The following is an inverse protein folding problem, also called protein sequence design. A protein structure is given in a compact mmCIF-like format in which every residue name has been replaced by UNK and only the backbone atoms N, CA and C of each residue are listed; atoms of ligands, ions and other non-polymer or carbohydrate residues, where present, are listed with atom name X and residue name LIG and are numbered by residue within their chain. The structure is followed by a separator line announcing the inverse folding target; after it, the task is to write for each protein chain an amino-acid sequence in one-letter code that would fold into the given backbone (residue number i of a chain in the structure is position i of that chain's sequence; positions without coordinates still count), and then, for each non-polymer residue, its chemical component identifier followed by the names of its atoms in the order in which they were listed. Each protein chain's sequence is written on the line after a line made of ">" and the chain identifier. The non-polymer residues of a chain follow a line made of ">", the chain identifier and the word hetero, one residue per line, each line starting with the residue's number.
data_IF_400112194017
#
_entry.id   IF_400112194017
#
_cell.length_a   1.000
_cell.length_b   1.000
_cell.length_c   1.000
_cell.angle_alpha   90.00
_cell.angle_beta   90.00
_cell.angle_gamma   90.00
#
_symmetry.space_group_name_H-M   'P 1'
#
loop_
_entity.id
_entity.type
_entity.pdbx_description
1 polymer ?
#
# COMPACT_ATOMS: atom_id res chain seq x y z
N UNK A 1 -43.51 5.27 3.16
CA UNK A 1 -42.88 4.49 2.70
C UNK A 1 -41.79 4.59 1.97
N UNK A 2 -41.25 5.73 1.73
CA UNK A 2 -40.33 6.00 0.85
C UNK A 2 -38.61 6.08 1.31
N UNK A 3 -38.93 6.29 3.11
CA UNK A 3 -37.50 6.67 3.49
C UNK A 3 -37.42 4.73 3.56
N UNK A 4 -38.49 3.50 4.02
CA UNK A 4 -37.69 2.44 4.11
C UNK A 4 -37.52 1.72 3.10
N UNK A 5 -37.32 2.12 1.75
CA UNK A 5 -36.87 1.45 0.59
C UNK A 5 -35.67 2.14 -0.23
N UNK A 6 -34.94 3.92 0.39
CA UNK A 6 -33.89 3.74 0.16
C UNK A 6 -32.48 3.06 1.51
N UNK A 7 -33.40 2.91 2.42
CA UNK A 7 -32.88 1.95 3.70
C UNK A 7 -32.51 0.61 2.94
N UNK A 8 -33.41 -0.05 2.25
CA UNK A 8 -33.30 -1.08 1.53
C UNK A 8 -31.73 -1.45 1.38
N UNK A 9 -31.50 -0.21 -0.32
CA UNK A 9 -30.19 -0.16 -1.00
C UNK A 9 -29.19 -0.26 0.41
N UNK A 10 -29.03 0.75 0.75
CA UNK A 10 -28.10 1.02 1.71
C UNK A 10 -27.50 -0.69 3.43
N UNK A 11 -29.18 -0.95 3.16
CA UNK A 11 -29.37 -2.27 4.46
C UNK A 11 -28.08 -3.37 3.23
N UNK A 12 -28.36 -3.49 1.65
CA UNK A 12 -27.84 -4.55 1.61
C UNK A 12 -26.59 -4.22 0.98
N UNK A 13 -25.58 -3.20 0.91
CA UNK A 13 -24.88 -2.28 0.76
C UNK A 13 -23.63 -2.98 2.11
N UNK A 14 -24.20 -3.03 3.38
CA UNK A 14 -23.81 -2.59 4.38
C UNK A 14 -23.75 -4.30 4.45
N UNK A 15 -24.52 -4.78 4.05
CA UNK A 15 -24.21 -6.33 4.39
C UNK A 15 -23.00 -7.26 3.65
N UNK A 16 -22.97 -6.49 2.44
CA UNK A 16 -22.06 -6.48 1.51
C UNK A 16 -20.84 -6.32 2.59
N UNK A 17 -20.34 -5.29 2.62
CA UNK A 17 -18.78 -4.48 3.56
C UNK A 17 -18.60 -5.18 4.78
N UNK A 18 -19.71 -5.91 5.50
CA UNK A 18 -19.43 -5.94 6.86
C UNK A 18 -19.73 -7.59 6.44
N UNK A 19 -19.56 -8.45 5.26
CA UNK A 19 -19.51 -9.30 5.51
C UNK A 19 -17.71 -9.55 4.89
N UNK A 20 -17.60 -8.64 3.76
CA UNK A 20 -15.99 -8.44 3.26
C UNK A 20 -15.30 -8.36 4.76
N UNK A 21 -15.42 -7.45 5.54
CA UNK A 21 -14.83 -6.91 6.48
C UNK A 21 -14.77 -7.72 7.55
N UNK A 22 -15.64 -8.82 7.52
CA UNK A 22 -15.41 -10.01 8.80
C UNK A 22 -14.85 -10.89 7.96
N UNK A 23 -14.69 -11.16 6.66
CA UNK A 23 -13.85 -12.04 5.80
C UNK A 23 -12.29 -11.76 6.08
N UNK A 24 -12.11 -10.22 5.96
CA UNK A 24 -10.81 -9.91 6.54
C UNK A 24 -10.05 -10.07 8.04
N UNK A 25 -11.02 -9.68 8.62
CA UNK A 25 -11.10 -10.05 10.26
C UNK A 25 -10.88 -11.41 10.60
N UNK A 26 -11.51 -12.24 9.87
CA UNK A 26 -11.15 -13.86 10.06
C UNK A 26 -10.17 -14.34 9.33
N UNK A 27 -9.45 -13.75 8.31
CA UNK A 27 -8.05 -14.30 8.24
C UNK A 27 -7.53 -14.45 8.66
N UNK A 28 -6.02 -15.65 8.23
CA UNK A 28 -5.07 -15.87 8.99
C UNK A 28 -4.05 -16.19 7.97
N UNK A 29 -2.95 -16.59 8.57
CA UNK A 29 -1.55 -16.62 7.70
C UNK A 29 -1.26 -17.77 7.27
N UNK A 30 -1.55 -18.16 6.30
CA UNK A 30 -1.30 -19.84 5.54
C UNK A 30 -0.73 -20.74 6.32
N UNK A 31 0.68 -20.75 7.14
CA UNK A 31 1.26 -21.24 7.82
C UNK A 31 0.77 -21.36 9.58
N UNK A 32 0.05 -20.36 9.46
CA UNK A 32 -0.89 -19.89 11.22
C UNK A 32 -1.75 -20.75 11.03
N UNK A 33 -2.42 -20.92 9.59
CA UNK A 33 -3.66 -21.98 9.20
C UNK A 33 -3.83 -23.60 9.23
N UNK A 34 -2.30 -23.74 8.81
CA UNK A 34 -2.15 -25.18 8.52
C UNK A 34 -1.60 -25.88 9.62
N UNK A 35 -0.94 -25.13 10.97
CA UNK A 35 -0.69 -25.31 12.40
C UNK A 35 -2.18 -25.40 13.19
N UNK A 36 -3.00 -24.87 13.22
CA UNK A 36 -4.21 -25.08 13.55
C UNK A 36 -5.41 -26.43 13.37
N UNK A 37 -4.68 -26.08 11.50
CA UNK A 37 -5.53 -27.34 10.70
C UNK A 37 -4.96 -29.10 11.57
N UNK A 38 -3.70 -29.00 12.06
CA UNK A 38 -3.27 -29.95 12.36
C UNK A 38 -3.23 -30.39 13.99
N UNK A 39 -3.24 -28.92 14.70
CA UNK A 39 -3.94 -28.97 15.85
C UNK A 39 -5.56 -29.35 16.09
N UNK A 40 -6.60 -29.39 15.10
CA UNK A 40 -7.36 -29.64 15.10
C UNK A 40 -7.80 -31.15 14.74
N UNK A 41 -6.69 -31.87 13.98
CA UNK A 41 -6.39 -33.56 14.19
C UNK A 41 -6.34 -34.05 15.30
N UNK A 42 -5.19 -33.75 15.71
CA UNK A 42 -4.66 -33.88 17.35
C UNK A 42 -3.37 -33.26 17.84
N UNK A 43 -3.26 -32.80 19.21
CA UNK A 43 -2.30 -32.53 19.99
C UNK A 43 -1.15 -32.40 19.25
N UNK A 44 -0.29 -31.29 19.48
CA UNK A 44 1.04 -31.72 18.98
C UNK A 44 1.80 -31.27 20.14
N UNK A 45 3.38 -32.02 19.86
CA UNK A 45 4.24 -31.17 20.99
C UNK A 45 4.90 -29.71 20.55
N UNK A 46 5.45 -28.77 21.29
CA UNK A 46 6.36 -27.95 20.47
C UNK A 46 7.43 -28.00 19.73
N UNK A 47 8.33 -29.15 19.96
CA UNK A 47 8.71 -29.93 19.01
C UNK A 47 8.32 -30.41 17.52
N UNK A 48 7.06 -31.53 17.89
CA UNK A 48 6.28 -31.34 16.00
C UNK A 48 5.64 -30.52 15.72
N UNK A 49 4.97 -29.75 16.35
CA UNK A 49 4.89 -28.03 15.32
C UNK A 49 6.01 -27.52 14.79
N UNK A 50 6.94 -27.40 15.33
CA UNK A 50 8.47 -26.85 14.24
C UNK A 50 8.87 -28.09 13.42
N UNK A 51 8.56 -29.33 13.30
CA UNK A 51 8.75 -30.10 12.49
C UNK A 51 8.06 -30.85 11.39
N UNK A 52 6.76 -30.08 11.07
CA UNK A 52 5.55 -30.35 10.64
C UNK A 52 5.20 -29.16 9.91
N UNK A 53 6.00 -28.13 9.84
CA UNK A 53 5.39 -26.83 9.23
C UNK A 53 6.88 -26.30 8.32
N UNK A 54 7.05 -25.95 7.02
CA UNK A 54 7.95 -25.61 6.51
C UNK A 54 8.54 -24.47 6.53
N UNK A 55 8.12 -23.86 7.63
CA UNK A 55 8.99 -22.65 8.27
C UNK A 55 9.99 -23.04 9.59
N UNK A 56 10.66 -21.80 9.92
CA UNK A 56 11.78 -21.96 10.79
C UNK A 56 11.25 -21.49 12.59
N UNK A 57 11.93 -22.09 13.57
CA UNK A 57 11.02 -21.85 15.15
C UNK A 57 10.67 -20.82 15.08
N UNK A 58 11.51 -19.97 15.29
CA UNK A 58 10.88 -18.56 15.43
C UNK A 58 9.59 -17.85 14.74
N UNK A 59 9.01 -18.64 13.40
CA UNK A 59 8.34 -18.70 12.94
C UNK A 59 6.62 -19.15 14.00
N UNK A 60 7.23 -20.43 13.76
CA UNK A 60 6.28 -22.00 14.70
C UNK A 60 6.40 -20.71 16.06
N UNK A 61 6.68 -20.27 16.65
CA UNK A 61 6.96 -19.79 17.73
C UNK A 61 5.98 -18.13 17.84
N UNK A 62 6.40 -17.54 17.00
CA UNK A 62 5.25 -16.00 16.56
C UNK A 62 3.96 -16.75 16.22
N UNK A 63 3.70 -17.93 15.81
CA UNK A 63 1.87 -18.28 15.19
C UNK A 63 1.13 -18.83 16.65
N UNK A 64 2.36 -19.63 17.48
CA UNK A 64 1.64 -20.28 19.07
C UNK A 64 1.68 -19.35 19.80
N UNK A 65 2.44 -18.12 19.99
CA UNK A 65 1.79 -16.83 20.99
C UNK A 65 1.22 -16.42 20.44
N UNK A 66 0.68 -16.16 18.90
CA UNK A 66 -0.66 -15.38 18.44
C UNK A 66 -1.77 -16.00 18.82
N UNK A 67 -1.52 -17.15 18.72
CA UNK A 67 -2.81 -18.30 19.13
C UNK A 67 -3.53 -18.65 20.55
N UNK A 68 -2.08 -17.95 21.74
CA UNK A 68 -2.10 -18.59 23.12
C UNK A 68 -2.65 -16.75 23.18
N UNK A 69 -2.23 -15.94 22.43
CA UNK A 69 -2.89 -14.65 23.67
C UNK A 69 -4.24 -14.21 23.25
N UNK A 70 -4.72 -15.01 21.85
CA UNK A 70 -6.14 -15.03 21.15
C UNK A 70 -7.16 -16.13 21.92
N UNK A 71 -6.78 -16.54 22.50
CA UNK A 71 -7.30 -18.46 23.04
C UNK A 71 -7.86 -19.39 22.49
N UNK A 72 -6.48 -19.90 21.32
CA UNK A 72 -6.61 -20.82 20.15
C UNK A 72 -5.85 -21.71 20.73
N UNK A 73 -5.77 -21.74 21.78
CA UNK A 73 -4.44 -22.66 22.23
C UNK A 73 -4.42 -22.87 23.67
N UNK A 74 -4.45 -23.94 24.33
CA UNK A 74 -4.02 -24.27 25.36
C UNK A 74 -2.84 -25.50 25.60
N UNK A 75 -1.96 -24.54 26.61
CA UNK A 75 -0.28 -24.90 26.56
C UNK A 75 -0.31 -26.10 28.04
N UNK A 76 -0.23 -27.55 27.82
CA UNK A 76 0.20 -28.54 28.94
C UNK A 76 1.31 -28.89 28.34
N UNK A 77 2.31 -29.06 29.93
CA UNK A 77 3.03 -29.40 30.60
C UNK A 77 2.83 -31.14 30.62
N UNK A 78 4.12 -31.86 30.33
CA UNK A 78 4.28 -32.93 30.75
C UNK A 78 5.22 -33.04 32.10
N UNK A 79 4.84 -33.22 32.91
CA UNK A 79 5.88 -33.09 34.25
C UNK A 79 6.69 -34.23 33.89
N UNK A 80 6.94 -35.31 33.64
CA UNK A 80 7.93 -36.52 33.78
C UNK A 80 9.15 -36.24 32.80
N UNK A 81 8.37 -34.96 31.55
CA UNK A 81 10.00 -35.01 30.96
C UNK A 81 10.91 -33.53 30.95
N UNK A 82 10.05 -32.57 32.63
CA UNK A 82 10.69 -31.49 33.11
C UNK A 82 11.66 -32.07 33.79
N UNK A 83 13.02 -31.34 33.19
CA UNK A 83 14.50 -31.16 33.67
C UNK A 83 14.45 -30.17 35.26
N UNK A 84 15.24 -30.36 36.13
CA UNK A 84 15.10 -29.69 37.11
C UNK A 84 16.87 -29.04 36.83
N UNK A 85 16.71 -27.59 37.04
CA UNK A 85 17.86 -26.84 37.07
C UNK A 85 19.12 -26.75 38.10
N UNK A 86 20.24 -26.63 37.74
CA UNK A 86 21.32 -27.31 38.25
C UNK A 86 21.19 -26.39 39.99
N UNK A 87 20.67 -25.00 39.93
CA UNK A 87 20.26 -24.14 41.26
C UNK A 87 18.77 -24.97 42.21
N UNK A 88 18.55 -26.09 41.44
CA UNK A 88 17.22 -26.89 42.00
C UNK A 88 15.69 -25.86 42.29
N UNK A 89 15.87 -24.45 41.89
CA UNK A 89 14.67 -23.21 42.00
C UNK A 89 14.10 -23.52 40.75
N UNK A 90 14.52 -23.83 39.33
CA UNK A 90 13.93 -23.70 38.26
C UNK A 90 13.22 -25.17 37.39
N UNK A 91 12.61 -25.22 36.69
CA UNK A 91 12.65 -26.33 35.65
C UNK A 91 12.26 -26.26 34.66
N UNK A 92 13.24 -26.06 33.65
CA UNK A 92 12.87 -26.17 32.14
C UNK A 92 12.45 -27.40 31.41
N UNK A 93 11.62 -26.60 30.82
CA UNK A 93 10.19 -27.63 30.12
C UNK A 93 10.98 -27.88 28.38
N UNK A 94 11.66 -29.27 28.22
CA UNK A 94 12.03 -29.30 26.95
C UNK A 94 10.93 -29.34 25.67
N UNK A 95 10.74 -28.82 24.72
CA UNK A 95 9.79 -28.60 23.42
C UNK A 95 9.19 -29.87 23.33
N UNK A 96 9.42 -31.40 23.80
CA UNK A 96 9.28 -32.57 23.74
C UNK A 96 8.09 -32.68 25.17
N UNK A 97 8.02 -31.56 26.06
CA UNK A 97 7.27 -31.54 27.15
C UNK A 97 6.10 -30.69 27.29
N UNK A 98 6.58 -29.94 26.27
CA UNK A 98 5.22 -28.90 25.90
C UNK A 98 4.06 -29.40 25.14
N UNK A 99 2.99 -29.92 25.22
CA UNK A 99 1.68 -30.20 24.56
C UNK A 99 0.76 -29.16 24.49
N UNK A 100 0.64 -28.82 22.99
CA UNK A 100 -0.53 -27.99 21.99
C UNK A 100 -1.72 -28.28 22.06
N UNK A 101 -2.67 -27.39 22.68
CA UNK A 101 -4.11 -28.18 22.65
C UNK A 101 -4.91 -27.17 22.35
N UNK A 102 -5.76 -27.11 20.96
CA UNK A 102 -6.77 -26.59 20.41
C UNK A 102 -8.07 -26.66 21.44
N UNK A 103 -8.58 -25.02 21.59
CA UNK A 103 -9.53 -24.57 22.02
C UNK A 103 -10.77 -24.88 21.76
N UNK A 104 -11.76 -24.98 21.91
CA UNK A 104 -13.26 -24.51 21.36
C UNK A 104 -12.95 -23.34 20.57
N UNK A 105 -12.90 -22.32 21.06
CA UNK A 105 -12.57 -21.40 20.37
C UNK A 105 -11.97 -21.33 19.18
N UNK A 106 -10.50 -21.91 19.26
CA UNK A 106 -9.59 -22.27 18.28
C UNK A 106 -10.25 -23.04 17.06
N UNK A 107 -11.33 -24.62 17.56
CA UNK A 107 -12.03 -24.66 16.51
C UNK A 107 -12.72 -24.18 15.92
N UNK A 108 -13.58 -23.68 16.35
CA UNK A 108 -14.27 -22.26 15.87
C UNK A 108 -13.81 -21.50 14.76
N UNK A 109 -12.57 -20.95 15.31
CA UNK A 109 -11.74 -19.81 14.74
C UNK A 109 -11.49 -20.69 13.06
N UNK A 110 -10.98 -22.35 13.55
CA UNK A 110 -10.52 -23.19 12.25
C UNK A 110 -11.94 -22.82 11.29
N UNK A 111 -12.47 -23.15 10.95
CA UNK A 111 -13.79 -23.21 10.67
C UNK A 111 -14.13 -22.22 9.65
N UNK A 112 -13.98 -21.20 10.24
CA UNK A 112 -14.43 -19.60 9.75
C UNK A 112 -12.82 -18.84 9.07
N UNK A 113 -11.80 -19.70 9.18
CA UNK A 113 -10.42 -19.26 8.92
C UNK A 113 -10.31 -19.10 7.49
N UNK A 114 -9.44 -18.39 6.45
CA UNK A 114 -9.13 -18.65 5.38
C UNK A 114 -7.79 -17.97 5.36
N UNK A 115 -7.37 -18.45 4.66
CA UNK A 115 -5.80 -17.13 4.09
C UNK A 115 -6.21 -16.11 3.34
N UNK A 116 -5.55 -15.13 4.11
CA UNK A 116 -5.43 -13.85 3.77
C UNK A 116 -4.96 -13.91 2.33
N UNK A 117 -3.98 -14.70 2.20
CA UNK A 117 -3.65 -14.70 0.87
C UNK A 117 -4.92 -14.64 -0.60
N UNK A 118 -5.91 -15.78 0.07
CA UNK A 118 -6.86 -15.49 -1.38
C UNK A 118 -7.55 -14.81 -1.40
N UNK A 119 -7.66 -13.81 -0.13
CA UNK A 119 -8.68 -12.71 -0.55
C UNK A 119 -7.93 -11.83 -1.36
N UNK A 120 -6.73 -11.61 -1.32
CA UNK A 120 -5.28 -10.85 -2.05
C UNK A 120 -5.96 -11.14 -3.38
N UNK A 121 -5.56 -12.52 -3.28
CA UNK A 121 -5.67 -13.27 -5.40
C UNK A 121 -7.30 -12.88 -5.72
N UNK A 122 -7.93 -13.15 -4.77
CA UNK A 122 -9.61 -12.77 -5.40
C UNK A 122 -9.84 -11.23 -5.88
N UNK A 123 -8.63 -10.34 -4.97
CA UNK A 123 -8.78 -8.76 -5.42
C UNK A 123 -8.14 -8.58 -6.90
N UNK A 124 -6.53 -8.98 -7.01
CA UNK A 124 -6.28 -9.21 -8.07
C UNK A 124 -6.81 -9.79 -9.47
N UNK A 125 -7.77 -10.91 -9.34
CA UNK A 125 -8.45 -11.52 -10.43
C UNK A 125 -9.57 -10.29 -10.41
N UNK A 126 -10.11 -9.38 -9.73
CA UNK A 126 -11.13 -8.45 -9.52
C UNK A 126 -10.54 -7.12 -10.60
N UNK A 127 -9.16 -6.83 -10.20
CA UNK A 127 -8.56 -5.47 -10.71
C UNK A 127 -8.46 -5.99 -12.22
N UNK A 128 -7.79 -7.37 -12.48
CA UNK A 128 -7.75 -7.52 -13.75
C UNK A 128 -8.75 -7.81 -14.89
N UNK A 129 -9.89 -8.13 -14.32
CA UNK A 129 -11.43 -8.24 -15.04
C UNK A 129 -11.66 -6.39 -14.96
N UNK A 130 -11.71 -5.72 -14.30
CA UNK A 130 -11.91 -4.72 -14.48
C UNK A 130 -10.85 -3.75 -15.68
N UNK A 131 -9.67 -4.20 -15.26
CA UNK A 131 -8.78 -2.90 -15.86
C UNK A 131 -9.19 -3.71 -17.93
N UNK A 132 -9.11 -4.92 -18.12
CA UNK A 132 -9.20 -5.37 -19.32
C UNK A 132 -10.46 -4.82 -19.97
N UNK A 133 -12.11 -5.01 -18.95
CA UNK A 133 -12.95 -4.73 -18.90
C UNK A 133 -13.13 -3.15 -19.80
N UNK A 134 -12.21 -2.11 -19.37
CA UNK A 134 -12.03 -0.91 -19.33
C UNK A 134 -11.72 -0.50 -20.79
N UNK A 135 -10.31 -1.24 -20.98
CA UNK A 135 -9.56 -1.03 -22.42
C UNK A 135 -9.56 -2.03 -23.11
N UNK A 136 -10.45 -2.82 -22.82
CA UNK A 136 -10.48 -4.32 -23.89
C UNK A 136 -12.10 -4.33 -23.66
N UNK A 137 -12.90 -3.69 -24.37
CA UNK A 137 -14.27 -3.23 -24.46
C UNK A 137 -15.13 -3.85 -25.25
N UNK A 138 -16.01 -4.73 -24.73
CA UNK A 138 -16.96 -5.56 -26.14
C UNK A 138 -17.04 -4.59 -26.84
N UNK A 139 -17.33 -3.16 -26.91
CA UNK A 139 -18.46 -2.26 -27.29
C UNK A 139 -17.26 -1.91 -28.99
N UNK A 140 -16.25 -2.08 -28.80
CA UNK A 140 -15.18 -1.73 -29.97
C UNK A 140 -14.59 -3.26 -30.49
N UNK A 141 -14.02 -3.45 -31.79
CA UNK A 141 -13.71 -4.47 -32.11
C UNK A 141 -11.95 -4.54 -31.75
N UNK A 142 -11.60 -5.67 -31.32
CA UNK A 142 -10.64 -6.04 -30.86
C UNK A 142 -9.30 -5.38 -31.50
N UNK A 143 -8.97 -5.31 -32.70
CA UNK A 143 -8.01 -4.34 -33.09
C UNK A 143 -7.75 -3.04 -33.23
N UNK A 144 -9.11 -2.53 -32.26
CA UNK A 144 -9.43 -1.27 -32.19
C UNK A 144 -9.34 -1.04 -30.13
N UNK A 145 -8.69 -2.24 -29.61
CA UNK A 145 -8.40 -2.13 -27.64
C UNK A 145 -7.05 -1.08 -28.41
N UNK A 146 -6.84 -0.50 -26.57
CA UNK A 146 -5.71 0.00 -26.14
C UNK A 146 -4.59 -0.82 -25.08
N UNK A 147 -4.07 -1.40 -26.08
CA UNK A 147 -3.24 -2.45 -25.33
C UNK A 147 -1.57 -1.67 -24.59
N UNK A 148 -1.30 -0.54 -25.09
CA UNK A 148 -0.87 0.36 -24.53
C UNK A 148 -1.32 0.57 -23.15
N UNK A 149 -2.24 1.09 -23.15
CA UNK A 149 -3.13 1.85 -21.75
C UNK A 149 -3.09 0.69 -21.19
N UNK A 150 -3.60 -0.68 -21.35
CA UNK A 150 -3.76 -2.07 -20.42
C UNK A 150 -2.45 -2.03 -19.66
N UNK A 151 -1.90 -2.04 -20.89
CA UNK A 151 0.12 -2.72 -19.80
C UNK A 151 0.65 -1.22 -19.37
N UNK A 152 0.18 -0.04 -19.31
CA UNK A 152 0.82 0.91 -18.49
C UNK A 152 -0.10 0.91 -17.01
N UNK A 153 -1.70 0.05 -17.43
CA UNK A 153 -2.32 0.08 -16.23
C UNK A 153 -2.14 -1.20 -15.26
N UNK A 154 -1.73 -2.37 -15.66
CA UNK A 154 -0.79 -2.85 -14.89
C UNK A 154 0.31 -2.43 -14.36
N UNK A 155 1.21 -2.19 -15.21
CA UNK A 155 2.25 -1.30 -14.57
C UNK A 155 1.98 -0.96 -13.38
N UNK A 156 1.34 -0.20 -13.22
CA UNK A 156 1.02 1.02 -12.53
C UNK A 156 0.11 0.34 -10.83
N UNK A 157 -0.44 -0.66 -11.47
CA UNK A 157 -1.47 -1.00 -10.11
C UNK A 157 -0.86 -2.43 -9.65
N UNK A 158 0.18 -3.17 -10.33
CA UNK A 158 0.82 -4.53 -9.81
C UNK A 158 2.40 -4.36 -9.79
N UNK A 159 2.67 -3.07 -10.40
CA UNK A 159 4.13 -2.53 -10.22
C UNK A 159 4.69 -3.60 -11.02
N UNK A 160 4.88 -4.61 -12.09
CA UNK A 160 5.11 -5.54 -12.80
C UNK A 160 4.93 -5.44 -14.29
N UNK A 161 5.91 -5.41 -15.30
CA UNK A 161 5.78 -5.31 -16.36
C UNK A 161 5.52 -6.56 -17.38
N UNK A 162 4.39 -6.26 -18.27
CA UNK A 162 4.22 -7.82 -18.92
C UNK A 162 3.83 -7.26 -20.39
N UNK A 163 4.19 -8.65 -21.12
CA UNK A 163 3.78 -8.75 -22.70
C UNK A 163 2.87 -9.17 -23.19
N UNK A 164 1.98 -8.79 -23.66
CA UNK A 164 0.85 -9.14 -24.66
C UNK A 164 0.66 -8.98 -25.62
N UNK A 165 2.14 -8.39 -27.00
CA UNK A 165 1.88 -8.79 -27.96
C UNK A 165 1.63 -9.65 -28.91
N UNK A 166 2.63 -11.07 -27.91
CA UNK A 166 2.66 -12.64 -29.01
C UNK A 166 0.89 -13.16 -28.58
N UNK A 167 -0.27 -12.57 -27.81
CA UNK A 167 -1.46 -12.88 -27.64
C UNK A 167 -2.22 -12.66 -29.01
N UNK A 168 -3.48 -13.95 -28.59
CA UNK A 168 -4.34 -13.37 -29.58
C UNK A 168 -5.10 -12.66 -28.81
N UNK A 169 -5.86 -11.80 -29.62
CA UNK A 169 -6.76 -10.17 -29.18
C UNK A 169 -7.99 -10.99 -28.81
N UNK A 170 -7.85 -11.46 -27.29
CA UNK A 170 -9.20 -12.00 -26.50
C UNK A 170 -9.38 -11.31 -25.10
N UNK A 171 -10.35 -10.94 -24.83
CA UNK A 171 -10.17 -10.35 -23.25
C UNK A 171 -10.15 -11.62 -22.25
N UNK A 172 -10.76 -12.92 -22.13
CA UNK A 172 -10.11 -13.63 -21.72
C UNK A 172 -8.62 -14.39 -21.78
N UNK A 173 -7.78 -14.08 -22.59
CA UNK A 173 -6.71 -14.59 -22.84
C UNK A 173 -5.81 -13.45 -21.75
N UNK A 174 -6.24 -12.13 -22.32
CA UNK A 174 -5.15 -11.50 -21.39
C UNK A 174 -5.54 -11.04 -19.87
N UNK A 175 -6.38 -11.61 -19.11
CA UNK A 175 -7.24 -11.69 -18.05
C UNK A 175 -6.60 -12.71 -17.75
N UNK A 176 -6.53 -14.45 -17.86
CA UNK A 176 -5.46 -15.27 -17.57
C UNK A 176 -4.33 -15.34 -17.95
N UNK A 177 -3.65 -14.48 -18.78
CA UNK A 177 -1.68 -13.90 -18.44
C UNK A 177 -1.68 -13.37 -17.79
N UNK A 178 -1.89 -12.00 -17.47
CA UNK A 178 -2.49 -10.84 -16.57
C UNK A 178 -2.20 -11.04 -14.66
N UNK A 179 -3.33 -12.17 -15.03
CA UNK A 179 -3.26 -12.57 -13.32
C UNK A 179 -1.99 -13.71 -13.62
N UNK A 180 -1.83 -14.13 -14.00
CA UNK A 180 -0.82 -15.12 -13.95
C UNK A 180 0.65 -14.70 -13.24
N UNK A 181 0.96 -13.59 -14.37
CA UNK A 181 1.74 -12.54 -14.81
C UNK A 181 1.91 -12.02 -13.09
N UNK A 182 0.84 -11.69 -12.86
CA UNK A 182 0.80 -10.42 -11.27
C UNK A 182 0.34 -11.84 -9.91
N UNK A 183 0.22 -12.75 -9.99
CA UNK A 183 0.33 -13.71 -9.06
C UNK A 183 1.36 -14.08 -8.21
N UNK A 184 2.17 -14.54 -9.40
CA UNK A 184 3.67 -14.85 -9.32
C UNK A 184 4.60 -13.98 -8.37
N UNK A 185 4.64 -12.47 -8.89
CA UNK A 185 5.64 -11.75 -8.18
C UNK A 185 4.74 -11.49 -6.51
N UNK A 186 3.71 -11.67 -6.43
CA UNK A 186 2.17 -11.19 -5.03
C UNK A 186 3.09 -12.21 -4.58
N UNK A 187 3.13 -13.09 -4.37
CA UNK A 187 3.69 -14.81 -3.73
C UNK A 187 5.05 -14.44 -3.15
N UNK A 188 6.02 -14.57 -4.51
CA UNK A 188 7.31 -14.01 -3.86
C UNK A 188 7.32 -12.44 -2.76
N UNK A 189 6.53 -12.09 -3.24
CA UNK A 189 7.01 -10.69 -2.32
C UNK A 189 6.36 -11.13 -0.80
N UNK A 190 5.19 -11.89 -0.94
CA UNK A 190 4.86 -12.55 0.64
C UNK A 190 5.62 -13.28 1.32
N UNK A 191 6.58 -14.32 0.55
CA UNK A 191 7.63 -15.08 1.34
C UNK A 191 8.75 -14.09 1.57
N UNK A 192 8.89 -13.18 0.69
CA UNK A 192 10.20 -11.99 0.74
C UNK A 192 10.12 -11.61 2.71
N UNK A 193 9.03 -10.95 2.80
CA UNK A 193 8.31 -10.28 3.31
C UNK A 193 8.29 -11.03 4.78
N UNK A 194 7.79 -11.84 4.72
CA UNK A 194 7.99 -13.40 5.97
C UNK A 194 9.06 -13.74 6.65
N UNK A 195 10.07 -13.96 5.33
CA UNK A 195 11.37 -14.17 5.86
C UNK A 195 12.43 -13.44 6.28
N UNK A 196 11.97 -12.23 6.47
CA UNK A 196 12.57 -10.64 7.08
C UNK A 196 11.88 -10.66 8.15
N UNK A 197 10.40 -11.02 8.78
CA UNK A 197 10.02 -11.18 9.87
C UNK A 197 8.42 -11.84 9.91
N UNK A 198 8.62 -12.85 10.29
CA UNK A 198 7.41 -13.95 10.70
C UNK A 198 6.13 -12.91 10.92
N UNK A 199 4.87 -13.82 9.87
CA UNK A 199 3.55 -12.93 9.67
C UNK A 199 3.58 -11.48 9.78
N UNK A 200 4.57 -11.12 9.55
CA UNK A 200 4.59 -9.01 8.85
C UNK A 200 3.59 -8.90 7.50
N UNK A 201 3.87 -9.68 7.03
CA UNK A 201 2.76 -9.77 5.56
C UNK A 201 1.07 -9.70 5.81
N UNK A 202 1.09 -10.64 6.72
CA UNK A 202 0.14 -11.04 6.76
C UNK A 202 -0.79 -9.84 7.93
N UNK A 203 0.13 -9.30 8.87
CA UNK A 203 -0.80 -8.11 9.90
C UNK A 203 -0.36 -6.93 8.95
N UNK A 204 0.07 -6.12 8.16
CA UNK A 204 0.16 -5.20 7.35
C UNK A 204 -0.74 -5.26 6.73
N UNK A 205 -1.22 -6.28 5.46
CA UNK A 205 -2.50 -6.83 4.96
C UNK A 205 -3.19 -6.75 5.36
N UNK A 206 -3.47 -7.22 6.48
CA UNK A 206 -4.99 -7.06 7.59
C UNK A 206 -5.03 -5.96 7.78
N UNK A 207 -4.21 -5.23 7.97
CA UNK A 207 -4.61 -3.72 8.71
C UNK A 207 -4.98 -2.64 7.62
N UNK A 208 -4.49 -3.20 6.52
CA UNK A 208 -4.62 -2.24 5.42
C UNK A 208 -5.87 -2.20 4.71
N UNK A 209 -6.30 -3.80 4.33
CA UNK A 209 -7.61 -4.32 3.94
C UNK A 209 -8.92 -3.43 4.67
N UNK A 210 -8.42 -3.77 6.75
CA UNK A 210 -9.65 -2.88 7.32
C UNK A 210 -10.00 -1.22 7.37
N UNK A 211 -8.34 -0.60 7.46
CA UNK A 211 -8.44 0.79 7.11
C UNK A 211 -8.90 0.85 6.45
N UNK A 212 -8.67 0.31 4.72
CA UNK A 212 -8.96 0.85 3.48
C UNK A 212 -10.52 0.67 3.76
N UNK A 213 -10.87 -0.40 3.77
CA UNK A 213 -12.63 -0.94 3.96
C UNK A 213 -13.33 0.60 4.85
N UNK A 214 -12.75 0.47 5.90
CA UNK A 214 -13.28 1.28 7.10
C UNK A 214 -13.42 2.62 6.51
N UNK A 215 -12.34 3.24 6.13
CA UNK A 215 -12.21 4.88 5.76
C UNK A 215 -13.36 4.91 4.38
N UNK A 216 -13.57 3.77 3.23
CA UNK A 216 -13.49 4.27 2.46
C UNK A 216 -15.01 3.80 1.94
N UNK A 217 -15.70 3.22 3.18
CA UNK A 217 -17.44 2.51 3.77
C UNK A 217 -17.69 4.46 4.23
N UNK A 218 -16.94 5.01 5.27
CA UNK A 218 -17.45 5.70 6.08
C UNK A 218 -17.81 7.02 4.90
N UNK A 219 -16.87 7.22 3.94
CA UNK A 219 -16.63 8.22 2.58
C UNK A 219 -18.00 8.03 1.70
N UNK A 220 -18.54 6.65 1.52
CA UNK A 220 -19.49 6.28 0.70
C UNK A 220 -20.47 6.59 1.52
N UNK A 221 -20.94 6.30 2.91
CA UNK A 221 -22.34 6.80 3.77
C UNK A 221 -22.18 8.62 3.67
N UNK A 222 -21.59 9.04 2.95
CA UNK A 222 -21.57 10.69 3.01
C UNK A 222 -21.65 10.98 1.67
N UNK A 223 -21.28 10.14 0.64
CA UNK A 223 -21.59 9.88 -0.72
C UNK A 223 -23.36 10.04 -0.99
N UNK A 224 -23.33 8.92 -0.59
CA UNK A 224 -25.03 8.25 -0.03
C UNK A 224 -26.18 9.65 0.37
N UNK A 225 -25.94 10.27 1.43
CA UNK A 225 -26.76 10.71 2.26
C UNK A 225 -26.70 12.76 1.39
N UNK A 226 -25.84 12.40 0.10
CA UNK A 226 -26.11 13.59 -0.25
C UNK A 226 -26.65 13.10 -1.57
N UNK A 227 -26.34 12.11 -2.23
CA UNK A 227 -27.37 11.82 -3.17
C UNK A 227 -29.01 11.56 -2.97
N UNK A 228 -29.27 11.22 -1.77
CA UNK A 228 -30.28 11.38 -1.61
C UNK A 228 -30.93 12.32 -1.54
N UNK A 229 -30.43 13.44 -0.40
CA UNK A 229 -30.64 14.81 -0.84
C UNK A 229 -30.99 15.38 -1.93
N UNK A 230 -29.80 15.31 -2.63
CA UNK A 230 -29.87 15.40 -4.80
C UNK A 230 -30.93 14.55 -5.47
N UNK A 231 -31.22 13.83 -4.90
CA UNK A 231 -32.28 13.28 -6.16
C UNK A 231 -33.59 13.81 -6.42
N UNK A 232 -34.25 14.37 -5.36
CA UNK A 232 -35.45 15.15 -5.36
C UNK A 232 -35.47 16.10 -6.17
N UNK A 233 -34.37 16.92 -6.45
CA UNK A 233 -34.27 17.50 -7.32
C UNK A 233 -33.96 17.06 -9.13
N UNK A 234 -34.07 15.92 -9.04
CA UNK A 234 -34.39 14.85 -10.41
C UNK A 234 -35.07 14.33 -10.69
N UNK A 235 -36.05 14.88 -9.87
CA UNK A 235 -37.81 14.13 -10.23
C UNK A 235 -38.36 15.28 -11.09
N UNK A 236 -37.88 16.25 -11.43
CA UNK A 236 -38.60 17.04 -12.54
C UNK A 236 -38.49 16.38 -14.25
N UNK A 237 -37.40 15.27 -14.36
CA UNK A 237 -37.02 15.00 -15.41
C UNK A 237 -37.90 13.57 -16.08
N UNK A 238 -39.52 13.35 -15.19
CA UNK A 238 -40.33 12.25 -15.40
C UNK A 238 -39.55 10.94 -15.01
N UNK A 239 -38.32 10.74 -14.33
CA UNK A 239 -38.06 9.21 -14.11
C UNK A 239 -38.22 9.66 -12.59
N UNK A 240 -37.87 8.33 -12.18
CA UNK A 240 -38.50 7.70 -11.06
C UNK A 240 -37.13 7.84 -10.23
N UNK A 241 -37.31 9.03 -8.98
CA UNK A 241 -35.78 9.41 -8.30
C UNK A 241 -35.37 7.93 -7.34
N UNK A 242 -36.21 6.86 -7.16
CA UNK A 242 -35.93 5.93 -6.76
C UNK A 242 -34.95 4.98 -7.50
N UNK A 243 -35.09 4.72 -8.73
CA UNK A 243 -34.70 3.80 -9.54
C UNK A 243 -33.49 4.27 -10.02
N UNK A 244 -33.31 6.27 -10.23
CA UNK A 244 -32.05 6.72 -10.29
C UNK A 244 -30.84 6.41 -9.17
N UNK A 245 -31.80 6.85 -7.60
CA UNK A 245 -31.00 6.55 -6.64
C UNK A 245 -30.15 4.97 -6.74
N UNK A 246 -31.26 4.11 -7.03
CA UNK A 246 -30.51 2.69 -7.03
C UNK A 246 -29.43 2.48 -7.97
N UNK A 247 -29.45 2.89 -9.14
CA UNK A 247 -28.58 2.95 -10.07
C UNK A 247 -27.21 3.63 -10.02
N UNK A 248 -27.31 4.72 -9.60
CA UNK A 248 -26.39 5.58 -9.15
C UNK A 248 -25.57 5.60 -7.82
N UNK A 249 -26.47 4.84 -6.70
CA UNK A 249 -25.86 4.14 -5.75
C UNK A 249 -25.00 2.94 -5.60
N UNK A 250 -25.63 2.11 -6.85
CA UNK A 250 -24.82 1.11 -6.94
C UNK A 250 -23.66 0.97 -7.62
N UNK A 251 -23.59 2.15 -8.92
CA UNK A 251 -22.43 2.36 -9.27
C UNK A 251 -21.69 3.02 -8.64
N UNK A 252 -21.74 3.81 -7.58
CA UNK A 252 -20.44 4.18 -6.81
C UNK A 252 -20.32 3.42 -5.74
N UNK A 253 -21.06 2.49 -4.93
CA UNK A 253 -20.72 1.33 -4.44
C UNK A 253 -19.52 0.76 -5.46
N UNK A 254 -20.18 0.23 -6.53
CA UNK A 254 -19.42 -0.36 -7.23
C UNK A 254 -17.50 0.06 -7.69
N UNK A 255 -17.71 1.46 -7.71
CA UNK A 255 -16.48 2.45 -8.00
C UNK A 255 -15.46 2.11 -6.36
N UNK A 256 -16.13 2.20 -5.79
CA UNK A 256 -15.54 2.14 -3.87
C UNK A 256 -15.13 0.57 -3.79
N UNK A 257 -15.28 -0.33 -4.04
CA UNK A 257 -15.18 -1.46 -4.30
C UNK A 257 -13.84 -2.12 -4.83
N UNK A 258 -13.74 -1.38 -5.69
CA UNK A 258 -12.88 -1.69 -6.79
C UNK A 258 -11.88 -0.50 -6.44
N UNK A 259 -11.81 0.64 -5.62
CA UNK A 259 -11.39 1.53 -5.24
C UNK A 259 -10.43 1.07 -4.11
N UNK A 260 -10.89 0.10 -2.94
CA UNK A 260 -10.78 -0.44 -1.92
C UNK A 260 -9.55 -1.51 -2.04
N UNK A 261 -10.05 -2.20 -3.34
CA UNK A 261 -9.04 -3.52 -4.11
C UNK A 261 -7.81 -2.84 -4.45
N UNK A 262 -8.46 -1.91 -5.48
CA UNK A 262 -6.77 -1.09 -5.92
C UNK A 262 -5.73 -0.60 -4.91
N UNK A 263 -6.22 0.26 -4.13
CA UNK A 263 -5.43 0.98 -3.24
C UNK A 263 -4.68 0.12 -2.20
N UNK A 264 -5.05 -1.30 -1.64
CA UNK A 264 -4.66 -2.09 -0.85
C UNK A 264 -3.64 -2.78 -1.46
N UNK A 265 -3.98 -3.49 -2.73
CA UNK A 265 -3.19 -4.08 -3.75
C UNK A 265 -1.89 -3.33 -4.33
N UNK A 266 -2.09 -2.22 -4.32
CA UNK A 266 -0.91 -1.30 -4.81
C UNK A 266 0.07 -0.99 -4.09
N UNK A 267 -0.44 -0.59 -2.50
CA UNK A 267 0.17 -0.49 -1.35
C UNK A 267 1.29 -1.55 -0.98
N UNK A 268 0.52 -2.78 -1.56
CA UNK A 268 0.79 -4.37 -1.03
C UNK A 268 2.02 -5.07 -1.73
N UNK A 269 2.09 -4.57 -2.96
CA UNK A 269 2.53 -4.33 -4.52
C UNK A 269 4.22 -3.64 -4.03
N UNK A 270 4.10 -2.57 -3.67
CA UNK A 270 4.90 -1.47 -3.30
C UNK A 270 5.56 -2.22 -2.06
N UNK A 271 5.36 -2.82 -1.24
CA UNK A 271 5.41 -3.08 0.50
C UNK A 271 7.13 -3.34 0.10
N UNK A 272 7.94 -2.63 0.71
CA UNK A 272 9.38 -2.97 0.77
C UNK A 272 10.21 -2.56 2.25
N UNK A 273 9.88 -4.39 2.56
CA UNK A 273 10.65 -4.59 4.09
C UNK A 273 12.23 -4.03 4.51
N UNK A 274 12.08 -3.03 4.44
CA UNK A 274 13.65 -2.38 4.89
C UNK A 274 14.63 -3.78 6.46
N UNK A 275 15.68 -3.84 5.94
CA UNK A 275 16.17 -4.26 7.06
C UNK A 275 16.43 -3.53 8.55
N UNK A 276 16.70 -3.87 9.23
CA UNK A 276 17.40 -3.10 10.90
C UNK A 276 18.49 -2.72 10.90
N UNK A 277 19.29 -3.45 9.86
CA UNK A 277 20.79 -3.18 9.54
C UNK A 277 20.81 -1.85 7.97
N UNK A 278 19.60 -2.19 7.02
CA UNK A 278 19.77 -1.09 6.18
C UNK A 278 19.34 -0.20 6.93
N UNK A 279 18.29 0.36 7.96
CA UNK A 279 17.77 1.54 8.26
C UNK A 279 18.76 1.73 9.36
N UNK A 280 19.93 1.05 10.44
CA UNK A 280 20.73 1.29 11.10
C UNK A 280 22.06 2.06 10.23
N UNK A 281 22.60 1.60 8.69
CA UNK A 281 23.28 2.10 8.22
C UNK A 281 22.73 3.58 7.15
N UNK A 282 21.87 3.70 7.01
CA UNK A 282 21.29 5.16 6.71
C UNK A 282 21.54 5.99 7.56
N UNK A 283 20.84 5.36 9.28
CA UNK A 283 20.67 6.54 10.06
C UNK A 283 21.99 6.95 10.34
N UNK A 284 23.09 5.68 10.46
CA UNK A 284 24.61 6.19 10.38
C UNK A 284 25.05 7.13 9.68
N UNK A 285 24.82 6.90 8.14
CA UNK A 285 25.25 7.64 6.93
C UNK A 285 24.88 9.52 7.11
N UNK A 286 23.45 9.52 7.62
CA UNK A 286 22.49 10.31 7.62
C UNK A 286 23.17 11.31 8.98
N UNK A 287 23.38 10.64 10.10
CA UNK A 287 24.02 11.30 10.98
C UNK A 287 25.74 11.69 10.97
N UNK A 288 26.75 10.96 10.01
CA UNK A 288 27.86 11.31 9.20
C UNK A 288 27.68 12.25 8.30
N UNK A 289 26.30 12.37 7.31
CA UNK A 289 26.37 14.00 6.36
C UNK A 289 25.63 15.16 7.38
N UNK A 290 24.94 14.71 8.52
CA UNK A 290 24.80 16.06 8.95
C UNK A 290 26.06 16.15 10.32
N UNK A 291 26.55 16.05 10.68
CA UNK A 291 28.11 15.80 11.14
C UNK A 291 29.00 16.43 10.31
N UNK A 292 29.02 16.22 9.06
CA UNK A 292 30.05 16.77 7.77
C UNK A 292 29.64 18.26 7.65
N UNK A 293 28.32 18.08 7.31
CA UNK A 293 27.34 19.65 7.38
C UNK A 293 27.86 20.48 8.35
N UNK A 294 27.71 20.13 9.70
CA UNK A 294 27.17 21.12 10.44
C UNK A 294 29.28 21.47 10.97
N UNK A 295 30.01 20.64 10.48
CA UNK A 295 31.36 21.09 10.51
C UNK A 295 31.65 21.87 9.41
N UNK A 296 31.32 21.78 8.13
CA UNK A 296 31.47 22.97 7.08
C UNK A 296 30.92 24.43 7.74
N UNK A 297 29.24 23.67 8.14
CA UNK A 297 29.01 25.20 8.87
C UNK A 297 29.82 25.94 9.84
N UNK A 298 30.16 25.26 11.00
CA UNK A 298 31.30 25.71 11.75
C UNK A 298 32.64 26.14 11.29
N UNK A 299 33.04 25.82 10.26
CA UNK A 299 34.09 26.21 9.64
C UNK A 299 33.89 27.82 8.69
N UNK A 300 33.34 27.66 8.16
CA UNK A 300 32.55 28.34 7.59
C UNK A 300 32.00 29.67 8.49
N UNK A 301 31.66 29.74 9.73
CA UNK A 301 31.15 30.80 10.67
C UNK A 301 33.00 30.97 11.28
N UNK A 302 33.78 30.60 11.48
CA UNK A 302 35.19 30.70 11.81
C UNK A 302 35.99 31.64 10.73
N UNK A 303 35.43 31.14 9.83
CA UNK A 303 36.51 31.75 8.57
C UNK A 303 35.84 33.82 8.55
N UNK A 304 34.27 33.51 8.71
CA UNK A 304 33.77 34.48 8.85
C UNK A 304 34.14 35.68 10.24
N UNK A 305 34.34 34.73 11.39
CA UNK A 305 34.58 35.45 12.87
C UNK A 305 36.28 35.77 12.60
N UNK A 306 37.10 35.06 11.52
CA UNK A 306 38.18 35.97 12.13
C UNK A 306 38.76 37.03 10.74
N UNK A 307 37.24 37.36 10.29
CA UNK A 307 37.95 38.77 9.36
C UNK A 307 39.11 39.26 9.37
N UNK A 308 39.38 38.37 8.25
CA UNK A 308 40.74 38.87 7.54
C UNK A 308 40.51 39.05 6.25
N UNK A 309 40.76 40.86 6.51
CA UNK A 309 40.09 41.26 4.81
C UNK A 309 41.38 40.77 3.77
N UNK A 310 40.91 40.73 2.48
CA UNK A 310 41.32 39.97 1.71
C UNK A 310 42.56 40.84 0.97
N UNK A 311 43.98 40.68 1.38
CA UNK A 311 44.78 41.73 0.46
C UNK A 311 44.57 41.68 -1.24
N UNK A 312 44.71 42.64 -1.96
CA UNK A 312 44.04 43.08 -3.19
C UNK A 312 44.81 42.23 -4.35
N UNK A 313 45.88 41.71 -3.72
CA UNK A 313 47.04 41.46 -4.85
C UNK A 313 46.58 39.83 -5.27
N UNK A 314 46.38 39.11 -4.32
CA UNK A 314 46.31 37.26 -4.49
C UNK A 314 45.07 36.69 -5.51
N UNK A 315 44.76 37.50 -6.43
CA UNK A 315 43.72 37.09 -7.16
C UNK A 315 44.00 36.33 -8.83
N UNK A 316 45.32 35.52 -8.42
CA UNK A 316 45.46 34.90 -9.99
C UNK A 316 45.34 33.01 -9.42
N UNK A 317 43.95 32.55 -10.42
CA UNK A 317 43.99 31.37 -10.64
C UNK A 317 43.38 30.56 -9.46
N UNK A 318 42.13 30.67 -9.54
CA UNK A 318 41.26 29.30 -8.97
C UNK A 318 40.31 28.77 -10.16
N UNK A 319 40.49 27.43 -10.25
CA UNK A 319 39.33 26.67 -11.51
C UNK A 319 37.88 27.24 -10.88
N UNK A 320 37.31 27.82 -11.78
CA UNK A 320 35.73 27.98 -11.71
C UNK A 320 34.85 26.70 -11.87
N UNK A 321 34.49 26.69 -10.14
CA UNK A 321 33.44 25.67 -9.55
C UNK A 321 32.42 26.12 -10.42
N UNK A 322 31.24 25.18 -11.16
CA UNK A 322 30.40 24.85 -11.71
C UNK A 322 29.26 25.45 -10.60
N UNK A 323 28.82 26.72 -10.10
CA UNK A 323 27.75 27.59 -10.22
C UNK A 323 26.72 27.36 -10.88
N UNK A 324 25.46 26.72 -9.97
CA UNK A 324 24.05 26.50 -10.96
C UNK A 324 24.07 28.06 -10.97
N UNK A 325 23.84 28.85 -12.04
CA UNK A 325 23.53 30.54 -12.07
C UNK A 325 22.22 30.26 -11.79
N UNK A 326 22.13 31.15 -10.58
CA UNK A 326 21.18 32.28 -10.74
C UNK A 326 20.89 33.06 -11.80
N UNK A 327 19.98 33.38 -12.25
CA UNK A 327 19.67 34.28 -13.85
C UNK A 327 20.53 35.66 -13.83
N UNK A 328 21.80 35.90 -13.58
CA UNK A 328 21.94 37.21 -13.49
C UNK A 328 21.34 37.91 -14.93
N UNK A 329 20.30 39.36 -14.00
CA UNK A 329 19.71 39.98 -15.96
C UNK A 329 20.56 40.72 -15.98
N UNK A 330 20.93 40.54 -17.36
CA UNK A 330 22.35 41.75 -18.22
C UNK A 330 21.69 43.29 -17.85
N UNK A 331 20.72 43.24 -17.24
CA UNK A 331 19.62 44.65 -17.78
C UNK A 331 19.48 45.28 -16.38
N UNK A 332 19.60 46.82 -16.13
CA UNK A 332 18.95 47.15 -14.86
C UNK A 332 17.25 46.77 -14.60
N UNK A 333 17.04 46.54 -13.66
CA UNK A 333 15.12 46.27 -13.17
C UNK A 333 14.46 47.81 -14.34
N UNK A 334 14.33 47.87 -15.37
CA UNK A 334 13.50 49.07 -15.87
C UNK A 334 11.58 48.58 -15.22
N UNK A 335 11.36 50.00 -14.88
CA UNK A 335 10.47 50.34 -14.16
C UNK A 335 8.99 50.51 -15.30
N UNK A 336 8.02 50.04 -15.11
CA UNK A 336 6.76 49.94 -15.60
C UNK A 336 7.20 50.96 -16.79
N UNK A 337 7.17 52.60 -16.42
CA UNK A 337 6.97 53.37 -17.36
C UNK A 337 8.18 53.40 -17.83
N UNK A 338 9.45 53.26 -17.56
CA UNK A 338 10.45 53.47 -18.16
C UNK A 338 10.79 53.52 -19.97
N UNK A 339 11.26 54.17 -20.63
CA UNK A 339 11.88 53.78 -22.20
C UNK A 339 12.64 52.46 -22.01
N UNK A 340 11.45 51.37 -22.94
CA UNK A 340 11.69 50.15 -23.42
C UNK A 340 13.32 50.20 -23.84
N UNK A 341 14.07 49.41 -23.31
CA UNK A 341 15.45 48.56 -23.77
C UNK A 341 15.79 48.53 -25.15
N UNK A 342 14.31 48.21 -26.10
CA UNK A 342 14.86 48.50 -27.69
C UNK A 342 15.36 49.44 -28.18
N UNK A 343 14.89 50.54 -27.69
CA UNK A 343 15.54 51.81 -28.30
C UNK A 343 13.95 52.35 -29.04
N UNK A 344 13.14 51.67 -28.67
CA UNK A 344 11.70 52.31 -29.63
C UNK A 344 11.05 53.41 -29.40
N UNK A 345 11.87 54.10 -27.95
CA UNK A 345 11.32 55.47 -27.32
C UNK A 345 9.49 55.07 -26.80
N UNK A 346 9.49 53.69 -26.81
CA UNK A 346 7.98 53.45 -25.64
C UNK A 346 7.92 52.88 -24.61
N UNK A 347 7.41 53.33 -23.70
CA UNK A 347 7.14 52.48 -22.38
C UNK A 347 7.42 51.11 -22.26
N UNK A 348 8.11 50.64 -21.24
CA UNK A 348 8.22 49.34 -21.15
C UNK A 348 6.90 48.59 -21.16
N UNK A 349 6.29 49.43 -20.46
CA UNK A 349 4.99 48.19 -20.53
C UNK A 349 4.03 48.26 -21.55
N UNK A 350 4.25 49.00 -22.72
CA UNK A 350 3.43 48.60 -23.76
C UNK A 350 4.68 48.10 -25.12
N UNK A 351 5.89 47.63 -24.81
CA UNK A 351 6.39 47.35 -25.80
C UNK A 351 7.09 45.76 -24.99
N UNK A 352 8.16 45.32 -24.04
CA UNK A 352 8.70 44.08 -24.12
C UNK A 352 8.44 43.42 -22.37
N UNK A 353 7.30 44.30 -21.62
CA UNK A 353 7.34 43.65 -20.42
C UNK A 353 6.57 42.52 -20.50
N UNK A 354 5.54 41.56 -21.55
CA UNK A 354 4.83 40.86 -21.25
C UNK A 354 5.95 39.84 -21.48
N UNK A 355 6.81 39.65 -22.76
CA UNK A 355 7.99 38.76 -23.22
C UNK A 355 8.75 38.96 -22.06
N UNK A 356 9.28 39.59 -21.28
CA UNK A 356 10.64 39.30 -20.37
C UNK A 356 10.04 39.05 -18.95
N UNK A 357 8.49 39.23 -18.64
CA UNK A 357 8.00 38.16 -17.71
C UNK A 357 7.41 36.83 -18.27
N UNK A 358 7.81 36.41 -19.08
CA UNK A 358 7.56 35.06 -19.61
C UNK A 358 6.25 34.48 -19.17
N UNK A 359 5.40 35.59 -19.22
CA UNK A 359 3.77 34.96 -19.75
C UNK A 359 3.58 34.96 -21.05
N UNK A 360 3.99 33.40 -21.32
CA UNK A 360 3.47 32.86 -22.55
C UNK A 360 2.02 33.19 -22.83
N UNK A 361 1.33 33.50 -24.52
CA UNK A 361 -0.07 33.65 -24.80
C UNK A 361 0.17 32.32 -25.05
#
# INVERSE_FOLDING_TARGET
>A
KNLLEYDDVMNQQRKTIYKWRRRVLASEDQQALALLKQLGEAPLTAAEAVERLPVDAPYVMAIMEGFRRRGYLEVKLDESKLSVSEDGQSAEAPPEAISLHLTDLGRQRLEEAEPLREIALDCIEDLVVNMVAVQCSDALPPDKWDIDALVEAVLFQFNHRIDLAALPRAAIRYQEHIYFEAEKPFLAKIEEVNASRPLLFHQIAKDLFLRQIDEQWKHHLQVMDQLRTGIGLRGYGQRDPKKEYQKEGFRLFQDMLVNIKSQVMGQLYRLTVRSEEEVRREQEEERRRREILQRQMQMQAADAAKGETPDPDDVLEQPVARQVGTVRRDRPKLGRNDPCWCGSGQKYKKCHMDADQGVQA
#
